data_IF_343039602833
#
_entry.id   IF_343039602833
#
_cell.length_a   1.000
_cell.length_b   1.000
_cell.length_c   1.000
_cell.angle_alpha   90.00
_cell.angle_beta   90.00
_cell.angle_gamma   90.00
#
_symmetry.space_group_name_H-M   'P 1'
#
loop_
_entity.id
_entity.type
_entity.pdbx_description
1 polymer ?
#
# COMPACT_ATOMS: atom_id res chain seq x y z
N UNK A 1 8.13 -1.24 6.06
CA UNK A 1 6.79 -2.21 5.29
C UNK A 1 6.32 -3.28 6.10
N UNK A 2 5.40 -3.46 5.99
CA UNK A 2 4.29 -4.23 7.19
C UNK A 2 3.30 -5.49 6.22
N UNK A 3 3.51 -6.52 6.33
CA UNK A 3 2.71 -7.23 5.20
C UNK A 3 2.31 -8.18 5.76
N UNK A 4 0.95 -8.81 5.46
CA UNK A 4 0.04 -10.00 5.62
C UNK A 4 0.82 -11.36 5.18
N UNK A 5 1.41 -12.16 5.50
CA UNK A 5 1.97 -13.43 4.81
C UNK A 5 0.61 -14.68 4.62
N UNK A 6 -0.46 -13.94 5.36
CA UNK A 6 -2.08 -14.87 4.61
C UNK A 6 -2.97 -14.53 3.40
N UNK A 7 -2.30 -13.17 3.08
CA UNK A 7 -3.40 -12.72 2.19
C UNK A 7 -2.34 -11.40 1.55
N UNK A 8 -1.22 -11.41 1.13
CA UNK A 8 -0.17 -10.73 0.71
C UNK A 8 -0.72 -10.82 -0.75
N UNK A 9 -1.03 -11.82 -1.64
CA UNK A 9 -1.16 -11.76 -2.77
C UNK A 9 -2.81 -10.59 -3.19
N UNK A 10 -3.39 -10.59 -1.99
CA UNK A 10 -4.42 -9.13 -2.26
C UNK A 10 -3.94 -8.11 -2.19
N UNK A 11 -2.73 -7.95 -1.94
CA UNK A 11 -2.02 -6.38 -1.79
C UNK A 11 -2.20 -5.69 -0.42
N UNK A 12 -1.82 -6.86 0.76
CA UNK A 12 -1.87 -6.66 1.52
C UNK A 12 0.01 -6.28 2.58
N UNK A 13 -0.15 -5.44 1.73
CA UNK A 13 1.42 -5.20 2.24
C UNK A 13 1.29 -3.11 2.20
N UNK A 14 1.88 -2.66 3.05
CA UNK A 14 1.93 -1.42 3.54
C UNK A 14 3.36 -0.96 4.05
N UNK A 15 3.58 0.36 3.31
CA UNK A 15 4.44 1.58 3.89
C UNK A 15 3.97 2.08 5.18
N UNK A 16 4.72 2.30 5.96
CA UNK A 16 4.25 3.34 7.50
C UNK A 16 5.07 4.63 6.62
N UNK A 17 4.19 5.42 6.53
CA UNK A 17 4.56 6.72 6.45
C UNK A 17 4.21 8.04 7.25
N UNK A 18 3.02 7.25 8.18
CA UNK A 18 2.22 8.36 8.48
C UNK A 18 2.27 8.18 10.20
N UNK A 19 2.86 7.57 11.25
CA UNK A 19 3.03 7.54 12.38
C UNK A 19 4.32 7.23 12.49
N UNK A 20 5.12 7.75 13.91
CA UNK A 20 6.25 7.26 14.05
C UNK A 20 6.76 6.00 14.76
N UNK A 21 5.31 5.68 15.40
CA UNK A 21 5.00 4.08 15.93
C UNK A 21 3.70 3.60 15.74
N UNK A 22 4.06 2.39 15.46
CA UNK A 22 2.37 1.65 14.91
C UNK A 22 2.64 0.29 15.52
N UNK A 23 1.42 -0.60 15.88
CA UNK A 23 1.10 -1.69 16.47
C UNK A 23 0.19 -2.58 14.78
N UNK A 24 0.97 -3.64 15.08
CA UNK A 24 0.15 -4.62 14.07
C UNK A 24 0.29 -6.05 15.04
N UNK A 25 -0.26 -6.84 14.62
CA UNK A 25 -0.63 -8.37 15.30
C UNK A 25 0.57 -9.01 14.79
N UNK A 26 1.15 -9.78 15.74
CA UNK A 26 2.12 -10.37 15.83
C UNK A 26 2.25 -11.38 14.05
N UNK A 27 0.94 -11.63 13.65
CA UNK A 27 1.22 -12.58 12.61
C UNK A 27 1.65 -11.67 11.02
N UNK A 28 1.67 -10.44 11.36
CA UNK A 28 2.31 -9.59 10.38
C UNK A 28 3.93 -9.90 10.40
N UNK A 29 4.60 -9.43 9.22
CA UNK A 29 5.84 -9.73 9.15
C UNK A 29 6.10 -7.62 8.47
N UNK A 30 7.58 -7.27 9.18
CA UNK A 30 8.02 -6.05 9.03
C UNK A 30 9.31 -6.11 8.74
N UNK A 31 9.39 -5.24 7.68
CA UNK A 31 10.45 -5.38 6.97
C UNK A 31 10.94 -3.76 6.77
N UNK A 32 12.46 -3.40 6.58
CA UNK A 32 12.98 -2.17 6.18
C UNK A 32 13.41 -2.05 4.70
N UNK A 33 12.95 -1.09 3.97
CA UNK A 33 13.55 -1.06 2.86
C UNK A 33 14.91 -0.09 2.90
N UNK A 34 15.99 -0.73 2.40
CA UNK A 34 17.37 -0.88 2.18
C UNK A 34 17.76 0.88 2.02
N UNK A 35 19.08 1.30 2.34
CA UNK A 35 19.07 2.65 1.88
C UNK A 35 19.65 2.30 0.75
N UNK A 36 19.76 3.69 -0.20
CA UNK A 36 19.90 3.40 -1.99
C UNK A 36 18.99 3.42 -2.65
N UNK A 37 17.67 3.10 -1.82
CA UNK A 37 16.23 3.06 -2.89
C UNK A 37 15.36 4.10 -2.57
N UNK A 38 14.55 4.57 -3.29
CA UNK A 38 13.13 5.82 -3.56
C UNK A 38 12.62 5.18 -2.51
N UNK A 39 12.02 5.30 -0.87
CA UNK A 39 11.25 4.20 -0.59
C UNK A 39 9.51 4.77 -0.94
N UNK A 40 9.32 5.65 -1.68
CA UNK A 40 7.76 5.78 -2.00
C UNK A 40 7.98 5.23 -3.40
N UNK A 41 8.56 4.82 -4.23
CA UNK A 41 8.44 4.11 -5.36
C UNK A 41 8.86 2.87 -5.26
N UNK A 42 9.30 2.08 -4.13
CA UNK A 42 9.85 0.85 -3.92
C UNK A 42 8.29 0.50 -3.13
N UNK A 43 7.53 1.21 -1.96
CA UNK A 43 6.21 1.03 -1.73
C UNK A 43 5.41 0.79 -2.56
N UNK A 44 5.40 1.75 -3.53
CA UNK A 44 4.05 1.46 -4.76
C UNK A 44 4.57 0.57 -5.46
N UNK A 45 5.78 0.55 -6.19
CA UNK A 45 5.91 -0.91 -6.89
C UNK A 45 5.36 -2.25 -6.12
N UNK A 46 5.86 -2.35 -4.74
CA UNK A 46 5.30 -3.56 -4.08
C UNK A 46 4.13 -4.10 -3.89
N UNK A 47 2.67 -2.83 -4.90
CA UNK A 47 1.29 -2.77 -4.81
C UNK A 47 1.21 -3.00 -6.22
N UNK A 48 1.86 -3.38 -7.19
CA UNK A 48 1.61 -3.60 -8.67
C UNK A 48 1.00 -4.90 -8.41
N UNK A 49 0.19 -4.59 -10.06
CA UNK A 49 -0.35 -5.78 -10.23
C UNK A 49 0.55 -7.02 -10.80
N UNK A 50 1.74 -6.65 -11.34
CA UNK A 50 3.34 -8.01 -11.25
C UNK A 50 3.68 -8.10 -9.93
N UNK A 51 3.75 -7.53 -9.01
CA UNK A 51 3.99 -7.61 -7.69
C UNK A 51 3.32 -8.68 -7.11
N UNK A 52 2.17 -8.13 -7.34
CA UNK A 52 0.85 -9.16 -6.73
C UNK A 52 0.58 -10.70 -6.91
N UNK A 53 0.84 -10.60 -8.51
CA UNK A 53 1.33 -12.16 -9.04
C UNK A 53 2.40 -12.99 -8.55
N UNK A 54 3.33 -12.21 -8.42
CA UNK A 54 4.74 -12.93 -8.10
C UNK A 54 4.20 -13.64 -6.27
N UNK A 55 4.01 -12.87 -5.62
CA UNK A 55 3.30 -13.24 -4.58
C UNK A 55 2.54 -14.30 -4.53
N UNK A 56 1.28 -14.69 -5.14
CA UNK A 56 0.68 -15.14 -5.69
C UNK A 56 1.06 -16.80 -6.27
N UNK A 57 1.95 -16.81 -6.88
CA UNK A 57 3.13 -18.04 -7.12
C UNK A 57 4.10 -18.32 -6.05
N UNK A 58 4.39 -17.81 -5.12
CA UNK A 58 5.12 -18.20 -3.99
C UNK A 58 4.64 -18.34 -2.73
N UNK A 59 2.77 -18.28 -2.81
CA UNK A 59 1.91 -18.47 -2.06
C UNK A 59 1.40 -20.12 -2.22
N UNK A 60 1.13 -20.89 -0.47
CA UNK A 60 0.39 -22.09 -1.31
C UNK A 60 -1.11 -21.58 -0.71
N UNK A 61 -2.08 -22.33 -1.39
CA UNK A 61 -3.89 -22.47 -0.76
C UNK A 61 -3.61 -23.30 -0.05
N UNK A 62 -4.40 -22.17 1.38
CA UNK A 62 -4.53 -23.47 2.04
C UNK A 62 -6.09 -23.47 2.47
N UNK A 63 -6.66 -24.00 3.66
CA UNK A 63 -7.87 -24.75 3.81
C UNK A 63 -8.99 -23.41 3.82
N UNK A 64 -8.62 -22.16 3.01
CA UNK A 64 -9.95 -21.28 2.76
C UNK A 64 -9.62 -20.67 1.34
N UNK A 65 -10.26 -20.24 0.21
CA UNK A 65 -10.32 -19.29 -0.93
C UNK A 65 -9.74 -19.05 -0.77
N UNK A 66 -9.32 -17.62 0.27
CA UNK A 66 -9.22 -16.13 0.48
C UNK A 66 -8.07 -16.57 1.14
N UNK A 67 -7.27 -17.33 1.80
CA UNK A 67 -6.53 -17.62 2.61
C UNK A 67 -5.30 -18.05 1.93
N UNK A 68 -4.19 -17.64 1.23
CA UNK A 68 -2.93 -18.19 0.56
C UNK A 68 -1.62 -18.58 1.77
N UNK A 69 -0.69 -19.09 2.47
CA UNK A 69 0.47 -19.34 3.20
C UNK A 69 1.28 -18.66 2.24
N UNK A 70 1.83 -17.80 2.48
CA UNK A 70 3.05 -17.09 2.03
C UNK A 70 4.63 -18.52 2.15
N UNK A 71 5.17 -18.65 1.70
CA UNK A 71 6.21 -19.33 1.66
C UNK A 71 7.46 -18.29 1.11
N UNK A 72 8.34 -17.97 2.83
CA UNK A 72 9.04 -17.05 3.12
C UNK A 72 9.99 -17.13 2.51
N UNK A 73 10.75 -18.35 2.18
CA UNK A 73 12.19 -18.47 1.66
C UNK A 73 11.59 -18.14 -0.04
N UNK A 74 10.94 -18.94 -0.68
CA UNK A 74 10.52 -18.15 -1.88
C UNK A 74 10.37 -16.91 -2.11
N UNK A 75 9.85 -16.36 -1.29
CA UNK A 75 9.00 -14.75 -1.10
C UNK A 75 10.89 -13.81 -1.27
N UNK A 76 11.75 -14.20 -0.34
CA UNK A 76 13.15 -13.87 -0.23
C UNK A 76 14.02 -13.96 -1.48
N UNK A 77 13.24 -14.71 -2.09
CA UNK A 77 14.25 -14.98 -3.82
C UNK A 77 13.55 -14.28 -4.75
N UNK A 78 12.49 -13.56 -4.30
CA UNK A 78 12.03 -12.98 -5.56
C UNK A 78 12.55 -11.44 -5.94
N UNK A 79 13.08 -11.41 -7.19
CA UNK A 79 13.73 -10.21 -7.68
C UNK A 79 13.06 -9.43 -8.48
N UNK A 80 13.00 -8.10 -8.16
CA UNK A 80 12.14 -6.98 -8.88
C UNK A 80 13.39 -6.43 -10.02
N UNK A 81 13.06 -5.77 -11.17
CA UNK A 81 13.79 -5.03 -12.07
C UNK A 81 13.33 -3.47 -11.14
N UNK A 82 14.66 -2.72 -10.73
CA UNK A 82 14.60 -1.45 -10.38
C UNK A 82 15.23 -0.28 -11.90
N UNK A 83 14.74 0.68 -11.92
CA UNK A 83 15.24 1.53 -12.49
C UNK A 83 16.09 2.39 -11.84
N UNK A 84 17.43 3.30 -11.94
CA UNK A 84 18.08 4.09 -11.22
C UNK A 84 17.22 4.67 -9.95
N UNK A 85 18.24 5.03 -9.40
CA UNK A 85 17.73 5.98 -7.88
C UNK A 85 17.03 7.02 -8.55
N UNK A 86 17.64 8.12 -9.54
CA UNK A 86 16.97 9.34 -10.04
C UNK A 86 15.94 9.29 -10.43
N UNK A 87 15.49 8.18 -11.59
CA UNK A 87 14.21 7.82 -12.14
C UNK A 87 13.25 7.15 -11.22
N UNK A 88 13.69 6.59 -9.86
CA UNK A 88 12.85 6.16 -8.76
C UNK A 88 12.42 7.04 -8.07
N UNK A 89 13.70 8.50 -7.81
CA UNK A 89 12.94 9.45 -6.86
C UNK A 89 11.90 10.17 -7.75
N UNK A 90 12.29 10.26 -8.47
CA UNK A 90 11.37 11.57 -9.95
C UNK A 90 9.65 10.67 -9.86
N UNK A 91 9.63 9.39 -9.83
CA UNK A 91 8.63 8.81 -9.82
C UNK A 91 7.70 8.93 -8.36
N UNK A 92 8.88 8.75 -7.50
CA UNK A 92 8.51 8.80 -6.24
C UNK A 92 7.81 10.02 -5.79
N UNK A 93 8.29 11.40 -6.11
CA UNK A 93 7.96 12.57 -6.55
C UNK A 93 6.80 12.50 -6.80
N UNK A 94 6.72 11.81 -8.53
CA UNK A 94 5.08 12.20 -8.84
C UNK A 94 4.08 11.48 -8.32
N UNK A 95 3.97 10.45 -7.39
CA UNK A 95 2.86 9.62 -6.98
C UNK A 95 2.91 10.54 -5.43
N UNK A 96 3.87 10.93 -4.90
CA UNK A 96 3.51 12.31 -3.28
C UNK A 96 2.60 13.02 -4.43
N UNK A 97 2.94 13.53 -5.24
CA UNK A 97 2.36 15.08 -5.71
C UNK A 97 0.43 14.69 -5.72
N UNK A 98 0.54 13.25 -6.75
CA UNK A 98 -0.93 12.72 -6.72
C UNK A 98 -1.85 12.39 -5.51
N UNK A 99 -1.04 11.82 -4.15
CA UNK A 99 -1.61 11.53 -4.04
C UNK A 99 -2.09 12.53 -2.72
N UNK A 100 -1.21 14.02 -2.65
CA UNK A 100 -1.68 15.15 -1.79
C UNK A 100 -3.03 16.00 -2.60
N UNK A 101 -2.47 15.48 -4.36
CA UNK A 101 -4.02 15.88 -5.13
C UNK A 101 -4.95 15.10 -4.50
N UNK A 102 -4.73 13.92 -4.29
CA UNK A 102 -6.51 12.92 -4.28
C UNK A 102 -6.66 13.18 -2.80
N UNK A 103 -6.18 13.65 -1.83
CA UNK A 103 -6.28 13.79 -0.28
C UNK A 103 -7.43 15.01 -0.67
N UNK A 104 -6.42 16.40 -1.21
CA UNK A 104 -7.36 17.69 -1.23
C UNK A 104 -8.50 17.25 -1.83
N UNK A 105 -8.76 16.42 -3.12
CA UNK A 105 -9.92 16.15 -3.54
C UNK A 105 -11.03 15.91 -2.91
N UNK A 106 -10.33 14.66 -1.64
CA UNK A 106 -11.18 14.16 -0.81
C UNK A 106 -11.63 14.87 0.01
N UNK A 107 -11.05 15.78 0.79
CA UNK A 107 -11.83 16.56 1.46
C UNK A 107 -12.39 17.94 1.18
N UNK A 108 -12.78 18.44 0.27
CA UNK A 108 -13.34 18.95 -0.43
C UNK A 108 -14.84 18.32 -0.83
N UNK A 109 -14.63 17.29 -1.56
CA UNK A 109 -16.05 16.45 -1.67
C UNK A 109 -16.09 16.37 -0.10
N UNK A 110 -15.66 15.73 0.93
CA UNK A 110 -16.32 16.16 2.60
C UNK A 110 -16.69 17.09 2.81
N UNK A 111 -16.29 17.92 2.41
CA UNK A 111 -16.74 19.55 2.81
C UNK A 111 -18.02 19.51 2.31
N UNK A 112 -18.34 19.84 0.33
CA UNK A 112 -19.21 19.33 0.01
C UNK A 112 -20.90 18.86 0.20
N UNK A 113 -20.07 17.57 0.80
CA UNK A 113 -21.10 16.43 1.65
C UNK A 113 -22.10 17.21 2.52
N UNK A 114 -20.57 17.79 3.61
CA UNK A 114 -21.48 18.41 4.83
C UNK A 114 -22.34 19.44 4.66
N UNK A 115 -22.04 20.50 3.78
CA UNK A 115 -23.05 21.96 3.26
C UNK A 115 -23.96 21.24 2.91
N UNK A 116 -24.08 20.40 1.87
CA UNK A 116 -25.67 19.08 0.94
C UNK A 116 -26.59 19.49 2.33
N UNK A 117 -25.71 18.47 3.43
CA UNK A 117 -26.60 17.74 4.51
C UNK A 117 -26.88 19.25 5.35
N UNK A 118 -26.37 19.49 5.40
CA UNK A 118 -26.59 21.15 6.55
C UNK A 118 -27.69 21.99 5.28
N UNK A 119 -27.87 22.73 4.53
CA UNK A 119 -28.77 22.78 3.70
C UNK A 119 -30.09 22.00 3.58
N UNK A 120 -30.14 20.53 3.24
CA UNK A 120 -31.33 20.08 3.41
C UNK A 120 -31.65 19.38 4.79
N UNK A 121 -31.45 20.03 6.16
CA UNK A 121 -31.72 20.07 7.56
C UNK A 121 -32.21 21.65 7.56
N UNK A 122 -31.75 22.79 7.22
CA UNK A 122 -32.24 23.67 7.31
C UNK A 122 -33.79 24.09 6.42
N UNK A 123 -33.66 23.25 5.08
CA UNK A 123 -34.74 23.21 4.40
C UNK A 123 -36.01 22.50 4.95
N UNK A 124 -35.66 21.58 5.36
CA UNK A 124 -37.09 20.55 5.62
C UNK A 124 -37.49 20.49 7.48
N UNK A 125 -36.91 21.85 8.01
CA UNK A 125 -37.23 21.54 9.38
C UNK A 125 -38.73 22.34 9.79
#
# INVERSE_FOLDING_TARGET
>A
MVLSPQNLWMGNINYNDKFNIGIVSPSYKIFSIADGYDKRFVAAMLKTHRALYNYMLVSEQGASVVRRNLNMEAFEQLVFKMPPIDKQREIGNAISALQSRLELAGRVKTAYEKQKQWLLTEMFI
#
